data_IF_687122205305
#
_entry.id   IF_687122205305
#
_cell.length_a   1.000
_cell.length_b   1.000
_cell.length_c   1.000
_cell.angle_alpha   90.00
_cell.angle_beta   90.00
_cell.angle_gamma   90.00
#
_symmetry.space_group_name_H-M   'P 1'
#
loop_
_entity.id
_entity.type
_entity.pdbx_description
1 polymer ?
#
# COMPACT_ATOMS: atom_id res chain seq x y z
N UNK A 1 -11.27 16.89 -15.62
CA UNK A 1 -10.43 15.88 -15.06
C UNK A 1 -10.37 15.11 -15.16
N UNK A 2 -8.65 14.39 -15.31
CA UNK A 2 -8.26 13.37 -15.33
C UNK A 2 -8.00 12.63 -14.16
N UNK A 3 -8.24 10.99 -14.11
CA UNK A 3 -8.36 10.75 -13.01
C UNK A 3 -7.02 10.82 -12.33
N UNK A 4 -5.94 10.96 -12.60
CA UNK A 4 -4.00 11.71 -11.79
C UNK A 4 -4.74 12.97 -11.07
N UNK A 5 -5.33 13.83 -11.53
CA UNK A 5 -5.24 15.33 -11.33
C UNK A 5 -6.26 14.93 -10.16
N UNK A 6 -7.48 14.35 -10.06
CA UNK A 6 -8.54 14.47 -9.08
C UNK A 6 -7.94 13.91 -8.35
N UNK A 7 -6.91 12.63 -8.35
CA UNK A 7 -6.57 12.03 -7.01
C UNK A 7 -5.70 13.33 -6.34
N UNK A 8 -4.41 13.60 -7.35
CA UNK A 8 -3.34 14.68 -6.76
C UNK A 8 -3.87 15.54 -5.97
N UNK A 9 -5.62 16.50 -6.80
CA UNK A 9 -5.80 17.69 -6.19
C UNK A 9 -6.60 17.38 -4.66
N UNK A 10 -7.29 16.05 -4.65
CA UNK A 10 -8.15 15.45 -3.69
C UNK A 10 -7.06 15.40 -2.13
N UNK A 11 -5.73 14.86 -2.76
CA UNK A 11 -4.73 14.57 -1.80
C UNK A 11 -3.81 16.31 -1.08
N UNK A 12 -4.24 17.07 -1.90
CA UNK A 12 -4.01 18.63 -1.81
C UNK A 12 -4.97 19.18 -0.94
N UNK A 13 -5.62 18.51 -0.86
CA UNK A 13 -7.13 19.06 -0.01
C UNK A 13 -8.08 20.14 -1.19
N UNK A 14 -7.58 20.25 -2.44
CA UNK A 14 -8.16 20.70 -3.21
C UNK A 14 -9.29 20.50 -3.85
N UNK A 15 -10.59 21.25 -4.47
CA UNK A 15 -11.67 20.95 -5.22
C UNK A 15 -11.53 20.07 -6.44
N UNK A 16 -12.25 19.15 -6.39
CA UNK A 16 -11.97 18.34 -7.26
C UNK A 16 -14.17 18.48 -7.93
N UNK A 17 -13.96 17.63 -9.18
CA UNK A 17 -15.38 17.46 -10.15
C UNK A 17 -16.54 16.38 -8.98
N UNK A 18 -15.62 15.73 -8.73
CA UNK A 18 -16.74 14.27 -7.86
C UNK A 18 -15.34 14.01 -6.85
N UNK A 19 -15.26 13.09 -5.59
CA UNK A 19 -14.58 12.54 -4.79
C UNK A 19 -13.59 11.32 -5.43
N UNK A 20 -12.37 11.07 -5.66
CA UNK A 20 -11.93 10.39 -6.24
C UNK A 20 -11.50 9.35 -5.73
N UNK A 21 -11.72 7.87 -6.88
CA UNK A 21 -11.97 6.84 -6.27
C UNK A 21 -10.95 5.90 -6.63
N UNK A 22 -9.61 5.39 -5.84
CA UNK A 22 -8.99 4.81 -6.11
C UNK A 22 -8.95 3.41 -5.04
N UNK A 23 -9.83 2.46 -5.23
CA UNK A 23 -9.19 1.09 -4.61
C UNK A 23 -7.81 0.42 -4.49
N UNK A 24 -7.64 -0.52 -3.71
CA UNK A 24 -6.30 -0.62 -3.51
C UNK A 24 -6.48 -2.37 -4.39
N UNK A 25 -6.60 -1.78 -5.62
CA UNK A 25 -6.46 -2.95 -7.29
C UNK A 25 -4.89 -3.25 -7.08
N UNK A 26 -4.79 -4.01 -6.97
CA UNK A 26 -3.30 -4.94 -7.59
C UNK A 26 -3.08 -6.25 -7.48
N UNK A 27 -1.89 -6.90 -7.55
CA UNK A 27 -1.49 -8.14 -7.81
C UNK A 27 -2.72 -9.12 -7.48
N UNK A 28 -3.63 -8.38 -6.48
CA UNK A 28 -4.47 -10.11 -5.70
C UNK A 28 -5.88 -9.94 -6.91
N UNK A 29 -6.33 -8.80 -7.52
CA UNK A 29 -7.11 -8.61 -7.83
C UNK A 29 -7.00 -8.36 -10.11
N UNK A 30 -5.75 -7.63 -10.05
CA UNK A 30 -5.80 -7.14 -11.53
C UNK A 30 -5.40 -8.63 -12.09
N UNK A 31 -4.83 -9.81 -12.33
CA UNK A 31 -4.52 -10.44 -12.67
C UNK A 31 -6.06 -11.46 -13.30
N UNK A 32 -7.47 -11.36 -12.79
CA UNK A 32 -8.35 -11.61 -13.31
C UNK A 32 -9.01 -10.89 -14.49
N UNK A 33 -8.62 -9.16 -14.76
CA UNK A 33 -9.18 -8.61 -15.88
C UNK A 33 -8.35 -8.54 -17.13
N UNK A 34 -7.08 -9.78 -17.06
CA UNK A 34 -6.51 -9.86 -18.35
C UNK A 34 -6.38 -11.59 -18.00
N UNK A 35 -7.26 -12.70 -17.48
CA UNK A 35 -7.04 -13.75 -17.28
C UNK A 35 -6.14 -14.08 -17.19
N UNK A 36 -5.51 -13.92 -16.02
CA UNK A 36 -4.18 -14.85 -15.78
C UNK A 36 -3.81 -14.68 -14.37
N UNK A 37 -3.53 -15.69 -13.88
CA UNK A 37 -3.53 -15.75 -12.29
C UNK A 37 -2.64 -15.48 -11.60
N UNK A 38 -2.92 -15.00 -10.42
CA UNK A 38 -2.18 -14.11 -9.11
C UNK A 38 -1.06 -15.31 -9.20
N UNK A 39 -0.79 -15.87 -8.52
CA UNK A 39 0.72 -16.24 -8.78
C UNK A 39 2.10 -16.38 -9.81
N UNK A 40 1.59 -16.27 -10.85
CA UNK A 40 2.17 -15.72 -12.39
C UNK A 40 2.66 -14.25 -12.11
N UNK A 41 1.71 -13.18 -11.92
CA UNK A 41 1.66 -12.19 -11.85
C UNK A 41 2.59 -11.73 -10.59
N UNK A 42 2.22 -12.22 -9.62
CA UNK A 42 2.99 -12.00 -8.35
C UNK A 42 4.16 -12.21 -8.68
N UNK A 43 4.96 -13.11 -9.37
CA UNK A 43 6.36 -13.46 -9.72
C UNK A 43 6.76 -13.00 -10.88
N UNK A 44 6.31 -11.41 -11.94
CA UNK A 44 6.59 -11.61 -13.10
C UNK A 44 6.31 -10.12 -13.37
N UNK A 45 7.15 -8.94 -12.56
CA UNK A 45 6.90 -7.85 -13.16
C UNK A 45 6.16 -7.03 -14.34
N UNK A 46 6.87 -7.65 -15.55
CA UNK A 46 6.00 -6.91 -16.38
C UNK A 46 4.77 -7.68 -16.85
N UNK A 47 4.04 -9.00 -16.30
CA UNK A 47 3.08 -9.62 -16.33
C UNK A 47 2.05 -9.14 -15.37
N UNK A 48 2.45 -8.35 -14.13
CA UNK A 48 1.52 -7.87 -13.55
C UNK A 48 1.19 -6.46 -13.73
N UNK A 49 1.85 -5.23 -14.33
CA UNK A 49 2.38 -4.72 -14.64
C UNK A 49 1.12 -4.49 -15.76
N UNK A 50 1.31 -5.36 -16.85
CA UNK A 50 0.32 -5.52 -17.52
C UNK A 50 -1.48 -6.02 -17.11
N UNK A 51 -1.23 -6.58 -16.16
CA UNK A 51 -2.41 -6.86 -15.17
C UNK A 51 -3.20 -5.66 -14.36
N UNK A 52 -2.33 -4.60 -14.20
CA UNK A 52 -2.77 -3.55 -13.61
C UNK A 52 -2.87 -2.22 -14.72
N UNK A 53 -2.71 -2.03 -15.74
CA UNK A 53 -2.92 -1.86 -17.33
C UNK A 53 -3.98 -2.33 -17.37
N UNK A 54 -4.74 -3.73 -17.75
CA UNK A 54 -6.24 -4.05 -18.45
C UNK A 54 -7.05 -3.76 -16.98
N UNK A 55 -6.51 -3.69 -15.86
CA UNK A 55 -7.63 -3.50 -14.58
C UNK A 55 -8.21 -1.77 -15.31
N UNK A 56 -7.25 -0.91 -15.75
CA UNK A 56 -7.37 0.44 -16.02
C UNK A 56 -8.06 0.22 -17.46
N UNK A 57 -7.92 -0.58 -17.99
CA UNK A 57 -8.88 -0.94 -19.07
C UNK A 57 -10.44 -1.36 -18.95
N UNK A 58 -10.55 -1.78 -17.66
CA UNK A 58 -11.65 -2.48 -17.10
C UNK A 58 -12.26 -1.15 -17.01
N UNK A 59 -11.66 -0.67 -15.85
CA UNK A 59 -12.43 0.46 -15.12
C UNK A 59 -11.95 2.09 -15.36
N UNK A 60 -11.96 2.20 -16.71
CA UNK A 60 -11.65 3.42 -17.11
C UNK A 60 -11.89 4.83 -15.97
N UNK A 61 -12.25 4.49 -14.99
CA UNK A 61 -13.29 5.69 -14.63
C UNK A 61 -12.80 5.38 -13.12
N UNK A 62 -11.57 4.97 -12.71
CA UNK A 62 -10.99 4.92 -11.27
C UNK A 62 -10.09 6.18 -11.43
N UNK A 63 -9.07 6.41 -10.80
CA UNK A 63 -8.43 7.55 -10.43
C UNK A 63 -6.83 7.05 -10.47
N UNK A 64 -6.73 5.81 -10.17
CA UNK A 64 -5.52 5.16 -9.85
C UNK A 64 -5.50 3.90 -9.52
N UNK A 65 -4.27 3.38 -9.18
CA UNK A 65 -3.88 2.26 -8.70
C UNK A 65 -2.95 1.93 -7.56
N UNK A 66 -2.28 0.86 -7.11
CA UNK A 66 -1.21 0.64 -6.71
C UNK A 66 0.01 -0.35 -7.44
N UNK A 67 1.04 0.09 -6.72
CA UNK A 67 2.17 -1.23 -7.03
C UNK A 67 2.96 -1.43 -6.16
N UNK A 68 2.34 -2.66 -5.45
CA UNK A 68 2.66 -2.70 -3.70
C UNK A 68 3.65 -4.31 -4.05
N UNK A 69 2.65 -5.37 -3.96
CA UNK A 69 3.40 -7.06 -4.05
C UNK A 69 3.78 -7.30 -5.67
N UNK A 70 5.13 -7.39 -5.99
CA UNK A 70 5.70 -8.41 -6.65
C UNK A 70 6.64 -8.75 -6.52
N UNK A 71 7.04 -9.65 -6.59
CA UNK A 71 8.70 -10.32 -6.79
C UNK A 71 9.14 -9.95 -7.90
N UNK A 72 10.44 -10.03 -7.83
CA UNK A 72 11.12 -10.30 -8.96
C UNK A 72 11.83 -11.52 -9.84
N UNK A 73 11.30 -11.79 -10.61
CA UNK A 73 11.53 -13.50 -11.14
C UNK A 73 12.85 -13.86 -11.85
N UNK A 74 13.48 -12.48 -12.14
CA UNK A 74 15.07 -12.60 -12.27
C UNK A 74 15.97 -12.71 -10.91
N UNK A 75 15.39 -12.73 -9.74
CA UNK A 75 15.78 -12.89 -8.30
C UNK A 75 15.75 -14.21 -7.66
N UNK A 76 14.80 -14.59 -8.38
CA UNK A 76 14.09 -15.79 -7.88
C UNK A 76 14.29 -17.72 -8.17
N UNK A 77 14.89 -18.12 -7.41
CA UNK A 77 15.50 -19.91 -7.63
C UNK A 77 14.36 -20.89 -6.72
N UNK A 78 13.84 -21.58 -7.76
CA UNK A 78 12.71 -22.41 -7.47
C UNK A 78 13.70 -23.61 -6.71
N UNK A 79 13.04 -24.08 -5.27
CA UNK A 79 13.62 -24.84 -4.68
C UNK A 79 12.96 -26.72 -4.88
N UNK A 80 13.08 -27.59 -4.99
CA UNK A 80 13.29 -28.72 -5.02
C UNK A 80 11.58 -29.02 -3.74
N UNK A 81 11.75 -28.65 -2.74
CA UNK A 81 10.27 -28.41 -1.57
C UNK A 81 9.18 -27.34 -2.60
N UNK A 82 9.72 -26.62 -3.56
CA UNK A 82 8.24 -26.40 -4.60
C UNK A 82 8.25 -24.64 -3.97
N UNK A 83 9.50 -23.98 -3.07
CA UNK A 83 9.11 -22.88 -2.39
C UNK A 83 10.24 -21.68 -3.87
N UNK A 84 10.24 -20.58 -3.45
CA UNK A 84 11.01 -19.93 -4.00
C UNK A 84 11.95 -19.17 -3.11
N UNK A 85 13.24 -19.63 -3.19
CA UNK A 85 14.18 -18.41 -2.64
C UNK A 85 14.15 -17.43 -3.31
N UNK A 86 14.58 -15.90 -2.83
CA UNK A 86 14.68 -14.97 -3.69
C UNK A 86 16.07 -14.05 -3.56
N UNK A 87 16.65 -14.82 -2.80
CA UNK A 87 18.85 -14.90 -2.46
C UNK A 87 18.60 -13.83 -1.54
N UNK A 88 17.85 -13.62 -0.79
CA UNK A 88 17.30 -12.49 0.49
C UNK A 88 17.46 -13.23 1.35
N UNK A 89 17.29 -14.37 1.93
CA UNK A 89 16.93 -14.96 3.43
C UNK A 89 15.77 -15.33 3.18
N UNK A 90 14.60 -15.28 2.25
CA UNK A 90 13.60 -15.44 2.28
C UNK A 90 13.08 -16.48 1.14
N UNK A 91 12.48 -17.78 1.69
CA UNK A 91 11.84 -18.87 0.91
C UNK A 91 9.87 -18.18 1.18
N UNK A 92 9.87 -18.26 -0.14
CA UNK A 92 8.35 -17.48 -0.43
C UNK A 92 7.50 -19.19 -0.89
N UNK A 93 6.58 -18.80 -0.60
CA UNK A 93 5.25 -20.25 -0.89
C UNK A 93 4.21 -19.10 -2.17
N UNK A 94 4.58 -19.46 -3.19
CA UNK A 94 3.58 -18.61 -4.17
C UNK A 94 2.52 -19.86 -4.54
N UNK A 95 0.95 -19.95 -4.51
CA UNK A 95 0.23 -19.76 -4.40
C UNK A 95 0.10 -19.80 -6.30
N UNK A 96 -1.14 -20.61 -7.13
CA UNK A 96 -1.73 -20.00 -8.39
C UNK A 96 -2.51 -18.88 -8.05
N UNK A 97 -3.55 -19.36 -7.27
CA UNK A 97 -4.60 -18.55 -7.33
C UNK A 97 -4.25 -17.64 -5.58
N UNK A 98 -3.55 -17.46 -5.54
CA UNK A 98 -3.29 -16.00 -4.42
C UNK A 98 -2.08 -15.38 -4.29
N UNK A 99 -1.83 -14.41 -3.43
CA UNK A 99 -0.23 -13.77 -3.19
C UNK A 99 0.83 -14.72 -2.49
N UNK A 100 2.05 -13.98 -3.19
CA UNK A 100 2.49 -15.29 -2.06
C UNK A 100 3.06 -15.27 -0.78
N UNK A 101 3.55 -15.66 0.34
CA UNK A 101 3.52 -15.52 1.66
C UNK A 101 4.97 -15.96 1.79
N UNK A 102 5.74 -15.42 2.53
CA UNK A 102 7.13 -16.22 3.30
C UNK A 102 7.26 -17.18 4.47
N UNK A 103 7.84 -18.31 3.82
CA UNK A 103 7.50 -19.77 4.54
C UNK A 103 8.82 -19.75 6.11
N UNK A 104 9.90 -19.19 4.93
CA UNK A 104 11.46 -19.31 5.96
C UNK A 104 11.95 -17.88 6.04
N UNK A 105 12.36 -18.02 7.16
CA UNK A 105 13.48 -16.73 7.25
C UNK A 105 14.93 -17.26 7.40
N UNK A 106 15.91 -16.95 6.73
CA UNK A 106 17.24 -17.38 7.02
C UNK A 106 18.23 -16.42 8.08
N UNK A 107 17.47 -15.43 8.11
CA UNK A 107 18.14 -13.82 8.74
C UNK A 107 18.22 -14.33 9.89
N UNK A 108 19.15 -14.75 11.29
CA UNK A 108 18.76 -14.48 12.42
C UNK A 108 19.45 -13.61 12.92
N UNK A 109 20.23 -12.96 12.11
CA UNK A 109 21.78 -11.69 13.36
C UNK A 109 21.33 -10.68 12.04
N UNK A 110 21.20 -9.29 13.01
CA UNK A 110 21.71 -8.20 12.54
C UNK A 110 22.98 -7.90 11.55
N UNK A 111 23.63 -8.81 11.60
CA UNK A 111 25.09 -8.45 10.94
C UNK A 111 24.79 -9.12 9.26
N UNK A 112 24.33 -10.32 8.94
CA UNK A 112 23.72 -10.71 8.07
C UNK A 112 23.91 -9.68 7.14
N UNK A 113 25.08 -9.87 5.89
CA UNK A 113 25.29 -8.76 4.71
C UNK A 113 24.29 -9.01 4.10
N UNK A 114 23.23 -10.41 3.80
CA UNK A 114 21.93 -10.01 2.93
C UNK A 114 21.04 -8.69 3.36
N UNK A 115 21.26 -8.04 4.73
CA UNK A 115 20.45 -7.23 4.76
C UNK A 115 20.14 -5.69 4.03
N UNK A 116 21.70 -5.89 3.93
CA UNK A 116 22.35 -4.67 3.27
C UNK A 116 21.95 -4.72 1.36
N UNK A 117 21.03 -5.94 1.29
CA UNK A 117 20.89 -5.77 -0.22
C UNK A 117 19.39 -5.32 -0.33
N UNK A 118 19.19 -5.36 -1.67
CA UNK A 118 17.42 -5.21 -2.08
C UNK A 118 16.84 -6.18 -1.98
N UNK A 119 15.98 -6.14 -2.00
CA UNK A 119 15.28 -7.06 -1.64
C UNK A 119 14.25 -7.88 -3.07
N UNK A 120 13.85 -9.11 -3.52
CA UNK A 120 12.85 -9.18 -4.17
C UNK A 120 12.01 -8.60 -4.42
N UNK A 121 11.01 -8.10 -3.70
CA UNK A 121 10.02 -7.56 -3.17
C UNK A 121 9.97 -6.19 -3.96
N UNK A 122 10.97 -5.67 -3.71
CA UNK A 122 11.14 -4.14 -3.63
C UNK A 122 11.74 -3.84 -5.23
N UNK A 123 12.42 -5.08 -5.44
CA UNK A 123 12.98 -5.16 -7.08
C UNK A 123 11.47 -5.27 -8.56
N UNK A 124 11.03 -5.93 -7.61
CA UNK A 124 9.71 -6.72 -8.63
C UNK A 124 8.75 -4.92 -8.20
N UNK A 125 8.54 -4.53 -7.59
CA UNK A 125 8.17 -2.94 -7.49
C UNK A 125 8.27 -2.03 -8.44
N UNK A 126 9.84 -1.88 -8.52
CA UNK A 126 10.32 -0.91 -9.48
C UNK A 126 10.03 -1.39 -11.12
N UNK A 127 10.38 -3.18 -11.02
CA UNK A 127 10.16 -3.37 -12.16
C UNK A 127 8.76 -3.21 -13.26
N UNK A 128 8.10 -3.57 -11.61
CA UNK A 128 6.35 -3.35 -12.26
C UNK A 128 6.07 -2.22 -12.86
N UNK A 129 6.63 -0.87 -12.20
CA UNK A 129 6.25 0.74 -12.08
C UNK A 129 6.93 0.68 -13.24
N UNK A 130 8.41 0.70 -14.02
CA UNK A 130 8.54 0.94 -14.46
C UNK A 130 7.93 0.36 -16.02
N UNK A 131 7.66 -0.92 -16.11
CA UNK A 131 6.94 -1.79 -16.74
C UNK A 131 5.59 -1.15 -17.21
N UNK A 132 5.19 0.01 -16.18
CA UNK A 132 3.85 0.95 -16.80
C UNK A 132 3.63 1.71 -18.27
N UNK A 133 3.15 1.88 -19.14
CA UNK A 133 3.41 2.36 -20.59
C UNK A 133 2.84 3.90 -19.43
N UNK A 134 3.57 5.06 -20.33
CA UNK A 134 3.64 6.45 -20.26
C UNK A 134 2.35 6.97 -20.31
N UNK A 135 1.11 6.69 -20.98
CA UNK A 135 -0.07 7.34 -21.01
C UNK A 135 -1.14 6.74 -20.18
N UNK A 136 -0.68 5.69 -19.88
CA UNK A 136 -1.59 5.11 -18.22
C UNK A 136 -0.94 5.76 -17.03
N UNK A 137 0.57 6.26 -17.04
CA UNK A 137 1.19 7.27 -15.54
C UNK A 137 0.77 8.78 -16.39
N UNK A 138 0.64 9.26 -17.44
CA UNK A 138 -0.40 10.28 -17.69
C UNK A 138 -1.83 10.89 -17.13
N UNK A 139 -2.39 9.71 -17.45
CA UNK A 139 -3.99 9.54 -17.12
C UNK A 139 -4.09 9.30 -15.47
N UNK A 140 -3.67 8.56 -14.72
CA UNK A 140 -4.31 7.37 -13.58
C UNK A 140 -2.49 8.02 -12.44
N UNK A 141 -2.90 8.04 -11.77
CA UNK A 141 -2.09 8.20 -10.23
C UNK A 141 -1.80 6.66 -10.02
N UNK A 142 -0.76 6.07 -10.38
CA UNK A 142 -0.27 4.88 -10.16
C UNK A 142 0.68 5.07 -8.80
N UNK A 143 0.75 4.25 -7.47
CA UNK A 143 1.03 4.68 -6.82
C UNK A 143 2.01 3.45 -6.36
N UNK A 144 3.52 3.28 -6.31
CA UNK A 144 4.47 2.59 -5.90
C UNK A 144 4.58 2.31 -4.72
N UNK A 145 5.08 1.38 -4.19
CA UNK A 145 4.98 0.79 -2.51
C UNK A 145 6.57 1.44 -2.38
N UNK A 146 6.39 1.67 -0.78
CA UNK A 146 7.65 1.47 -0.27
C UNK A 146 7.37 0.41 1.08
N UNK A 147 8.05 -0.59 1.40
CA UNK A 147 7.93 -1.72 2.46
C UNK A 147 8.92 -0.28 3.68
N UNK A 148 7.69 0.35 4.93
CA UNK A 148 8.37 0.63 5.68
C UNK A 148 9.34 -0.16 6.59
N UNK A 149 10.37 0.86 6.89
CA UNK A 149 11.88 0.47 7.80
C UNK A 149 11.25 -0.38 8.55
N UNK A 150 10.13 -0.62 9.72
CA UNK A 150 10.63 -1.81 10.53
C UNK A 150 9.66 -2.83 10.16
N UNK A 151 8.94 -2.78 8.90
CA UNK A 151 8.32 -3.49 8.66
C UNK A 151 9.38 -4.48 7.40
N UNK A 152 10.36 -3.98 7.02
CA UNK A 152 11.21 -4.50 6.13
C UNK A 152 12.35 -5.58 6.94
N UNK A 153 12.36 -5.08 8.48
CA UNK A 153 12.93 -6.27 9.37
C UNK A 153 12.16 -7.56 9.43
N UNK A 154 11.07 -7.20 9.95
CA UNK A 154 9.63 -8.19 9.97
C UNK A 154 9.88 -9.17 8.80
N UNK A 155 9.93 -8.46 7.95
CA UNK A 155 9.78 -9.84 6.61
C UNK A 155 10.97 -10.01 6.43
N UNK A 156 12.37 -9.58 6.93
CA UNK A 156 13.51 -10.58 7.03
C UNK A 156 14.18 -11.56 7.84
N UNK A 157 13.40 -10.94 8.67
CA UNK A 157 14.28 -11.82 10.28
C UNK A 157 12.76 -12.46 11.16
N UNK A 158 11.59 -12.63 10.27
CA UNK A 158 10.29 -12.63 10.92
C UNK A 158 10.21 -11.75 12.31
N UNK A 159 8.30 -11.73 12.34
CA UNK A 159 7.59 -10.85 13.53
C UNK A 159 8.34 -11.53 14.79
N UNK A 160 8.26 -12.43 15.07
CA UNK A 160 8.55 -13.16 16.37
C UNK A 160 10.22 -12.72 16.81
N UNK A 161 11.16 -12.50 16.17
CA UNK A 161 12.53 -12.36 16.18
C UNK A 161 12.50 -10.92 16.55
N UNK A 162 11.72 -10.09 15.86
CA UNK A 162 11.99 -8.48 15.61
C UNK A 162 11.30 -8.08 17.27
N UNK A 163 10.18 -8.99 17.45
CA UNK A 163 9.20 -8.68 18.52
C UNK A 163 10.60 -8.90 19.84
N UNK A 164 11.16 -9.69 20.17
CA UNK A 164 11.76 -10.71 20.94
C UNK A 164 12.86 -9.43 21.12
N UNK A 165 13.61 -8.72 20.18
CA UNK A 165 14.82 -8.11 20.14
C UNK A 165 13.88 -6.51 20.66
N UNK A 166 12.93 -6.30 20.67
CA UNK A 166 12.14 -4.97 21.00
C UNK A 166 12.64 -4.76 22.97
N UNK A 167 12.86 -5.80 23.63
CA UNK A 167 13.04 -6.21 24.62
C UNK A 167 14.42 -6.45 25.38
N UNK A 168 15.02 -7.37 24.63
CA UNK A 168 16.67 -8.09 24.43
C UNK A 168 17.89 -7.26 24.32
N UNK A 169 17.02 -6.38 22.91
CA UNK A 169 18.37 -5.83 22.23
C UNK A 169 17.98 -4.51 21.65
N UNK A 170 17.18 -3.64 22.45
CA UNK A 170 16.36 -2.46 21.97
C UNK A 170 17.21 -1.57 20.84
N UNK A 171 18.37 -1.18 21.22
CA UNK A 171 19.23 -0.28 20.85
C UNK A 171 19.94 -0.60 19.09
N UNK A 172 20.24 -2.02 19.61
CA UNK A 172 20.99 -2.47 18.22
C UNK A 172 19.50 -2.62 16.99
N UNK A 173 17.91 -3.12 17.83
CA UNK A 173 17.31 -2.82 16.38
C UNK A 173 16.90 -1.48 16.28
N UNK A 174 16.84 -0.72 17.14
CA UNK A 174 17.10 1.13 16.69
C UNK A 174 17.93 1.42 15.36
N UNK A 175 18.98 0.65 15.90
CA UNK A 175 20.09 0.94 14.57
C UNK A 175 20.35 0.27 13.19
N UNK A 176 19.20 -0.95 13.16
CA UNK A 176 19.02 -1.83 12.21
C UNK A 176 17.61 -1.30 11.32
N UNK A 177 17.11 -0.52 12.30
CA UNK A 177 15.17 0.26 11.48
C UNK A 177 16.10 1.47 10.88
N UNK A 178 16.96 2.24 11.39
CA UNK A 178 17.92 3.60 10.79
C UNK A 178 18.58 3.38 10.02
N UNK A 179 19.55 1.87 9.49
CA UNK A 179 19.47 1.10 8.18
C UNK A 179 18.62 1.12 7.00
N UNK A 180 17.38 0.59 7.37
CA UNK A 180 16.53 0.42 6.79
C UNK A 180 15.63 1.88 5.97
N UNK A 181 16.29 2.69 7.04
CA UNK A 181 15.69 4.65 6.75
C UNK A 181 16.37 4.87 4.97
N UNK A 182 17.79 4.44 5.61
CA UNK A 182 17.94 4.77 4.18
C UNK A 182 18.16 4.00 3.16
N UNK A 183 17.56 2.89 2.95
CA UNK A 183 17.22 1.93 1.65
C UNK A 183 15.94 2.68 1.44
N UNK A 184 14.79 2.41 2.28
CA UNK A 184 13.26 3.62 2.16
C UNK A 184 13.41 4.89 0.89
N UNK A 185 14.75 5.29 1.40
CA UNK A 185 14.90 6.66 0.97
C UNK A 185 15.58 6.25 -0.38
N UNK A 186 16.56 5.74 -0.59
CA UNK A 186 16.89 5.01 -1.44
C UNK A 186 16.33 4.77 -2.95
N UNK A 187 15.04 3.76 -2.52
CA UNK A 187 13.68 3.30 -3.23
C UNK A 187 13.23 4.94 -3.88
N UNK A 188 12.64 5.65 -2.60
CA UNK A 188 11.91 6.83 -2.84
C UNK A 188 12.59 7.80 -4.06
N UNK A 189 13.76 7.31 -4.43
CA UNK A 189 14.70 8.14 -5.47
C UNK A 189 14.64 7.78 -6.81
N UNK A 190 14.73 6.21 -6.20
CA UNK A 190 14.42 5.26 -7.82
C UNK A 190 13.22 5.50 -8.06
N UNK A 191 12.07 5.33 -7.46
CA UNK A 191 10.75 5.38 -7.73
C UNK A 191 10.42 6.97 -8.17
N UNK A 192 10.86 8.40 -7.94
CA UNK A 192 11.18 9.21 -8.59
C UNK A 192 11.97 9.71 -9.80
N UNK A 193 12.78 8.88 -9.95
CA UNK A 193 13.68 9.20 -11.38
C UNK A 193 12.46 8.04 -12.18
N UNK A 194 11.69 6.90 -11.84
CA UNK A 194 10.88 6.21 -13.06
C UNK A 194 10.16 7.12 -13.30
N UNK A 195 9.42 8.21 -12.73
CA UNK A 195 8.08 9.00 -13.09
C UNK A 195 6.95 8.65 -11.79
N UNK A 196 7.14 8.39 -10.71
CA UNK A 196 6.49 8.70 -9.22
C UNK A 196 5.96 9.72 -8.89
N UNK A 197 4.69 9.99 -8.89
CA UNK A 197 4.40 11.64 -8.47
C UNK A 197 3.49 10.94 -7.03
N UNK A 198 3.56 10.18 -6.60
CA UNK A 198 3.00 10.00 -4.93
C UNK A 198 3.63 8.42 -4.64
N UNK A 199 3.94 7.96 -3.40
CA UNK A 199 4.55 6.74 -2.90
C UNK A 199 3.87 6.50 -1.96
N UNK A 200 3.53 5.24 -1.43
CA UNK A 200 2.78 4.19 -0.55
C UNK A 200 3.66 4.04 0.43
N UNK A 201 3.58 4.07 1.63
CA UNK A 201 4.68 3.34 2.73
C UNK A 201 3.66 2.42 3.45
N UNK A 202 4.08 1.00 3.24
CA UNK A 202 3.43 0.04 3.85
C UNK A 202 4.21 -0.39 5.42
N UNK A 203 3.62 -0.10 6.54
CA UNK A 203 4.28 -0.62 7.73
C UNK A 203 2.85 -1.65 8.39
N UNK A 204 2.61 -2.36 7.81
CA UNK A 204 1.94 -3.57 7.54
C UNK A 204 1.94 -4.37 9.36
N UNK A 205 3.73 -4.33 9.08
CA UNK A 205 3.92 -5.13 10.54
C UNK A 205 3.80 -4.37 11.83
N UNK A 206 3.23 -3.54 11.70
CA UNK A 206 2.94 -2.72 13.19
C UNK A 206 1.53 -2.54 13.71
N UNK A 207 0.78 -2.92 12.98
CA UNK A 207 -0.55 -2.68 13.33
C UNK A 207 -0.94 -2.92 15.29
N UNK A 208 -1.50 -2.37 15.75
CA UNK A 208 -1.93 -2.29 17.29
C UNK A 208 -2.13 -3.94 17.82
N UNK A 209 -2.94 -4.50 16.43
CA UNK A 209 -3.20 -6.37 16.64
C UNK A 209 -1.46 -6.87 16.86
N UNK A 210 -0.62 -6.28 16.43
CA UNK A 210 0.57 -6.68 17.03
C UNK A 210 1.73 -6.40 17.67
N UNK A 211 1.69 -5.35 17.84
CA UNK A 211 2.32 -4.62 18.46
C UNK A 211 1.85 -3.16 19.97
N UNK A 212 2.37 -2.96 20.26
CA UNK A 212 1.72 -2.07 21.21
C UNK A 212 2.02 -0.61 20.81
N UNK A 213 1.08 0.89 21.29
CA UNK A 213 1.70 1.69 20.99
C UNK A 213 2.38 2.46 21.42
N UNK A 214 3.27 1.92 22.19
CA UNK A 214 4.37 2.46 23.02
C UNK A 214 5.23 1.70 22.24
N UNK A 215 5.53 0.55 21.79
CA UNK A 215 6.58 0.21 20.83
C UNK A 215 6.40 0.80 19.39
N UNK A 216 5.04 0.84 18.81
CA UNK A 216 5.01 1.83 17.83
C UNK A 216 5.08 3.58 17.81
N UNK A 217 5.43 4.27 18.94
CA UNK A 217 5.88 5.19 19.23
C UNK A 217 7.33 5.25 19.19
N UNK A 218 8.14 4.17 20.10
CA UNK A 218 9.66 4.16 20.01
C UNK A 218 10.03 3.55 18.62
N UNK A 219 10.01 2.32 17.76
CA UNK A 219 10.32 1.05 17.26
C UNK A 219 9.83 1.67 15.55
N UNK A 220 8.70 2.01 15.30
CA UNK A 220 8.01 2.65 13.96
C UNK A 220 7.86 4.32 14.01
N UNK A 221 7.09 5.18 14.39
CA UNK A 221 6.97 6.41 14.05
C UNK A 221 8.11 6.92 14.16
N UNK A 222 9.28 7.11 14.49
CA UNK A 222 10.63 7.92 14.30
C UNK A 222 10.89 7.89 12.80
N UNK A 223 11.12 6.67 12.82
CA UNK A 223 11.60 5.95 11.14
C UNK A 223 10.75 6.20 9.81
N UNK A 224 9.55 6.02 10.24
CA UNK A 224 8.58 6.39 9.11
C UNK A 224 8.63 7.53 8.87
N UNK A 225 8.50 8.55 9.95
CA UNK A 225 8.73 9.75 10.05
C UNK A 225 9.92 10.83 9.18
N UNK A 226 11.06 10.01 9.20
CA UNK A 226 12.28 10.33 8.25
C UNK A 226 11.96 10.16 6.66
N UNK A 227 11.29 8.82 6.90
CA UNK A 227 10.96 8.34 5.10
C UNK A 227 9.85 9.27 4.56
N UNK A 228 8.75 9.90 5.44
CA UNK A 228 7.83 10.43 4.96
C UNK A 228 8.49 12.29 4.81
N UNK A 229 9.41 12.48 5.75
CA UNK A 229 9.94 13.79 5.46
C UNK A 229 10.79 14.15 4.10
N UNK A 230 11.43 13.08 3.80
CA UNK A 230 12.34 12.85 2.96
C UNK A 230 11.35 13.12 1.72
N UNK A 231 10.37 12.13 1.14
CA UNK A 231 9.27 12.55 0.34
C UNK A 231 8.45 13.50 -0.12
N UNK A 232 7.98 14.49 1.30
CA UNK A 232 8.03 15.82 1.27
C UNK A 232 8.90 16.77 0.87
N UNK A 233 10.26 16.80 0.99
CA UNK A 233 11.44 17.36 0.34
C UNK A 233 11.32 17.27 -0.47
N UNK A 234 11.69 16.37 -1.32
CA UNK A 234 11.37 16.07 -2.71
C UNK A 234 10.03 16.54 -3.25
N UNK A 235 9.05 16.66 -3.02
CA UNK A 235 7.70 17.21 -3.43
C UNK A 235 6.58 16.26 -3.43
N UNK A 236 6.75 14.93 -3.25
CA UNK A 236 6.23 14.14 -3.56
C UNK A 236 5.07 13.25 -2.78
N UNK A 237 3.54 13.44 -2.67
CA UNK A 237 2.62 12.90 -1.44
C UNK A 237 3.08 11.39 -0.94
N UNK A 238 2.80 11.46 -0.15
CA UNK A 238 3.14 10.35 0.83
C UNK A 238 2.25 9.74 1.61
N UNK A 239 1.54 8.58 1.07
CA UNK A 239 0.30 7.81 1.81
C UNK A 239 0.79 7.06 2.88
N UNK A 240 0.36 6.61 3.99
CA UNK A 240 0.95 5.17 4.87
C UNK A 240 -0.54 4.35 5.16
N UNK A 241 0.23 3.09 5.29
CA UNK A 241 -0.35 2.33 5.37
C UNK A 241 -0.27 1.05 6.42
N UNK A 242 -1.15 1.07 7.74
CA UNK A 242 -0.95 0.25 8.45
C UNK A 242 -2.23 -0.36 8.62
N UNK A 243 -2.23 -1.82 8.58
CA UNK A 243 -3.13 -2.67 8.04
C UNK A 243 -3.76 -2.67 9.98
N UNK A 244 -5.10 -3.03 9.67
CA UNK A 244 -5.99 -3.58 11.05
C UNK A 244 -6.30 -2.34 11.85
N UNK A 245 -6.15 -2.41 13.14
CA UNK A 245 -6.88 -1.73 14.03
C UNK A 245 -5.58 -0.24 14.55
N UNK A 246 -5.77 1.07 14.05
CA UNK A 246 -4.48 1.79 14.13
C UNK A 246 -5.14 2.93 15.22
N UNK A 247 -6.04 2.87 15.49
CA UNK A 247 -7.03 3.69 16.84
C UNK A 247 -5.76 4.36 17.73
N UNK A 248 -5.25 3.25 18.32
CA UNK A 248 -4.18 3.37 19.62
C UNK A 248 -3.24 4.00 19.14
N UNK A 249 -2.57 3.84 17.84
CA UNK A 249 -1.50 4.27 17.70
C UNK A 249 -1.49 5.74 16.25
N UNK A 250 -2.42 6.35 16.41
CA UNK A 250 -3.37 7.17 15.29
C UNK A 250 -2.66 8.46 15.31
N UNK A 251 -2.30 8.64 16.73
CA UNK A 251 -1.64 10.15 16.85
C UNK A 251 -0.16 10.58 16.45
N UNK A 252 0.42 8.80 16.39
CA UNK A 252 2.14 8.89 16.06
C UNK A 252 2.07 8.55 14.65
N UNK A 253 0.89 8.16 14.12
CA UNK A 253 0.82 7.69 12.74
C UNK A 253 0.51 9.43 12.01
N UNK A 254 -0.23 10.35 12.75
CA UNK A 254 -0.66 11.42 12.01
C UNK A 254 0.96 12.49 12.56
N UNK A 255 1.44 12.32 13.60
CA UNK A 255 2.61 13.13 13.86
C UNK A 255 3.82 12.90 12.77
N UNK A 256 3.82 12.13 11.75
CA UNK A 256 4.77 11.81 10.72
C UNK A 256 4.52 13.00 9.95
N UNK A 257 3.48 13.62 9.66
CA UNK A 257 3.11 14.83 8.33
C UNK A 257 3.02 13.79 7.51
N UNK A 258 2.49 12.82 7.53
CA UNK A 258 1.84 12.51 5.83
C UNK A 258 0.97 13.25 5.33
N UNK A 259 1.03 12.56 3.74
CA UNK A 259 0.14 13.89 2.46
C UNK A 259 -1.42 12.77 3.27
N UNK A 260 -1.25 12.16 2.83
CA UNK A 260 -2.13 10.51 3.20
C UNK A 260 -2.34 9.58 3.83
N UNK A 261 -3.12 9.24 4.71
CA UNK A 261 -3.63 8.11 5.49
C UNK A 261 -4.60 7.46 4.66
N UNK A 262 -3.94 6.18 4.70
CA UNK A 262 -4.98 4.84 4.13
C UNK A 262 -5.29 3.97 4.94
N UNK A 263 -6.54 4.07 5.17
CA UNK A 263 -6.96 3.41 6.52
C UNK A 263 -7.78 2.28 6.33
N UNK A 264 -7.38 1.20 7.37
CA UNK A 264 -7.97 -0.63 7.43
C UNK A 264 -9.56 0.24 7.78
N UNK A 265 -10.69 -1.05 7.24
CA UNK A 265 -12.08 -0.83 7.31
C UNK A 265 -12.09 -0.76 8.84
N UNK A 266 -11.23 -1.50 9.66
CA UNK A 266 -11.46 -1.51 10.77
C UNK A 266 -11.33 -0.17 11.72
N UNK A 267 -11.31 0.68 11.15
CA UNK A 267 -10.84 1.96 12.21
C UNK A 267 -11.86 3.24 11.38
N UNK A 268 -12.91 3.69 12.51
CA UNK A 268 -13.73 5.47 11.81
C UNK A 268 -13.45 5.89 11.50
N UNK A 269 -13.81 6.42 10.12
CA UNK A 269 -12.98 7.71 9.41
C UNK A 269 -12.82 8.93 10.56
N UNK A 270 -14.12 9.08 10.97
CA UNK A 270 -14.86 10.57 11.72
C UNK A 270 -13.73 10.50 12.88
N UNK A 271 -13.19 9.94 13.69
CA UNK A 271 -11.89 9.65 14.44
C UNK A 271 -10.50 9.29 13.36
N UNK A 272 -10.07 9.05 12.44
CA UNK A 272 -9.42 9.28 11.64
C UNK A 272 -9.23 10.93 11.27
N UNK A 273 -10.01 11.45 11.18
CA UNK A 273 -10.49 12.82 10.48
C UNK A 273 -10.09 13.84 11.74
N UNK A 274 -10.45 13.73 13.09
CA UNK A 274 -10.43 13.76 14.39
C UNK A 274 -8.54 14.17 14.34
N UNK A 275 -8.34 13.13 14.51
CA UNK A 275 -6.75 13.14 14.97
C UNK A 275 -5.78 13.39 13.38
N UNK A 276 -6.14 13.37 12.63
CA UNK A 276 -5.34 13.60 12.02
C UNK A 276 -5.21 15.29 11.10
N UNK A 277 -6.46 15.82 11.74
CA UNK A 277 -7.28 17.13 11.14
C UNK A 277 -7.32 17.53 9.90
N UNK A 278 -7.94 18.89 9.67
CA UNK A 278 -8.96 19.30 8.22
C UNK A 278 -8.50 19.01 7.05
N UNK A 279 -6.98 19.19 6.91
CA UNK A 279 -6.41 19.29 5.46
C UNK A 279 -5.78 17.75 5.42
N UNK A 280 -5.17 17.27 5.81
CA UNK A 280 -4.80 15.50 5.96
C UNK A 280 -6.12 14.61 4.98
N UNK A 281 -5.42 14.30 3.40
CA UNK A 281 -5.86 13.51 2.61
C UNK A 281 -6.80 12.28 3.75
N UNK A 282 -7.89 11.73 3.43
CA UNK A 282 -7.95 10.08 3.90
C UNK A 282 -8.64 9.34 2.91
N UNK A 283 -8.00 8.07 2.75
CA UNK A 283 -8.08 6.79 1.75
C UNK A 283 -8.41 5.98 2.33
N UNK A 284 -9.61 5.64 2.15
CA UNK A 284 -10.47 3.97 2.33
C UNK A 284 -11.66 4.04 2.86
N UNK A 285 -12.51 3.75 3.16
CA UNK A 285 -11.79 2.41 3.90
C UNK A 285 -12.40 1.05 3.86
N UNK A 286 -13.48 0.74 2.63
CA UNK A 286 -14.56 0.14 2.42
C UNK A 286 -13.99 -1.04 2.70
N UNK A 287 -14.43 -2.08 3.43
CA UNK A 287 -14.12 -3.75 3.66
C UNK A 287 -14.38 -4.09 2.43
N UNK A 288 -12.91 -5.08 2.10
CA UNK A 288 -12.85 -6.07 1.21
C UNK A 288 -13.95 -6.81 0.80
N UNK A 289 -14.09 -7.70 1.72
CA UNK A 289 -15.29 -8.22 2.01
C UNK A 289 -16.65 -8.15 1.66
N UNK A 290 -16.82 -6.78 2.11
CA UNK A 290 -17.95 -6.18 2.28
C UNK A 290 -18.24 -5.96 -0.03
N UNK A 291 -16.75 -5.22 -0.10
CA UNK A 291 -16.72 -5.05 -1.72
C UNK A 291 -17.11 -6.77 -2.45
N UNK A 292 -16.79 -7.81 -1.79
CA UNK A 292 -16.54 -8.80 -2.44
C UNK A 292 -18.34 -9.67 -2.50
N UNK A 293 -18.78 -9.64 -1.19
CA UNK A 293 -20.38 -10.06 -0.94
C UNK A 293 -21.41 -9.71 -1.10
N UNK A 294 -21.18 -8.16 -1.34
CA UNK A 294 -22.30 -7.44 -1.12
C UNK A 294 -22.88 -7.28 -2.36
N UNK A 295 -24.33 -7.00 -2.69
CA UNK A 295 -24.65 -6.84 -3.78
C UNK A 295 -24.07 -4.86 -4.28
N UNK A 296 -23.81 -4.79 -5.56
CA UNK A 296 -23.95 -3.34 -5.95
C UNK A 296 -24.68 -2.31 -5.33
N UNK A 297 -25.79 -1.89 -4.86
CA UNK A 297 -26.49 -0.51 -4.42
C UNK A 297 -25.76 -1.23 -2.58
N UNK A 298 -25.82 -1.83 -2.04
CA UNK A 298 -25.31 -2.10 -0.62
C UNK A 298 -23.70 -1.12 -0.94
N UNK A 299 -23.17 -1.61 -1.87
CA UNK A 299 -22.03 -1.16 -1.79
C UNK A 299 -21.48 0.61 -2.44
N UNK A 300 -22.75 0.91 -2.87
CA UNK A 300 -23.00 2.33 -3.22
C UNK A 300 -23.26 2.75 -2.14
N UNK A 301 -24.33 2.40 -1.05
CA UNK A 301 -24.54 3.17 -0.15
C UNK A 301 -23.20 3.30 1.31
N UNK A 302 -22.81 2.28 1.58
CA UNK A 302 -21.52 2.16 2.32
C UNK A 302 -20.59 3.51 1.71
N UNK A 303 -20.42 3.31 0.53
CA UNK A 303 -19.44 3.99 -0.29
C UNK A 303 -19.88 5.77 0.06
N UNK A 304 -21.11 5.74 -0.12
CA UNK A 304 -22.33 7.20 0.29
C UNK A 304 -21.86 7.47 2.12
N UNK A 305 -21.89 6.96 3.06
CA UNK A 305 -22.05 6.72 4.54
C UNK A 305 -20.31 6.77 4.70
N UNK A 306 -19.21 5.79 4.13
CA UNK A 306 -17.84 6.63 4.20
C UNK A 306 -17.55 8.08 4.03
N UNK A 307 -18.10 8.56 3.25
CA UNK A 307 -17.86 9.92 2.27
C UNK A 307 -18.45 10.87 3.15
N UNK A 308 -19.53 10.92 3.94
CA UNK A 308 -20.61 11.52 4.82
C UNK A 308 -19.39 11.26 6.25
N UNK A 309 -19.15 10.15 6.65
CA UNK A 309 -18.45 10.15 7.88
C UNK A 309 -16.91 10.98 7.96
N UNK A 310 -16.45 10.54 6.71
CA UNK A 310 -14.97 11.26 6.49
C UNK A 310 -14.84 12.81 6.33
N UNK A 311 -15.98 13.45 6.16
CA UNK A 311 -15.58 14.67 6.38
C UNK A 311 -14.62 15.59 5.86
N UNK A 312 -14.10 16.25 4.66
CA UNK A 312 -13.35 16.58 4.56
C UNK A 312 -12.40 16.14 2.63
N UNK A 313 -11.06 16.71 2.56
CA UNK A 313 -10.35 15.73 2.03
C UNK A 313 -10.62 14.35 2.39
N UNK A 314 -11.00 13.46 0.79
CA UNK A 314 -10.50 12.30 0.53
C UNK A 314 -10.29 11.33 -0.50
N UNK A 315 -9.67 10.09 -0.60
CA UNK A 315 -10.15 9.82 -1.75
C UNK A 315 -10.85 8.07 -1.34
N UNK A 316 -12.14 7.94 -2.27
CA UNK A 316 -12.75 6.46 -1.58
C UNK A 316 -12.01 5.42 -2.56
N UNK A 317 -11.76 4.28 -1.45
CA UNK A 317 -10.78 3.57 -1.21
C UNK A 317 -11.23 2.34 -0.66
N UNK A 318 -10.84 0.90 -1.07
CA UNK A 318 -11.12 0.08 -0.09
C UNK A 318 -9.69 0.04 1.65
N UNK A 319 -10.14 -0.37 2.34
CA UNK A 319 -9.32 -0.74 3.63
C UNK A 319 -8.41 -1.18 3.54
N UNK A 320 -8.21 -2.13 2.42
CA UNK A 320 -7.28 -3.37 2.10
C UNK A 320 -7.27 -3.78 0.86
N UNK A 321 -6.53 -4.59 0.36
CA UNK A 321 -6.13 -5.00 -0.95
C UNK A 321 -7.66 -5.99 -1.52
N UNK A 322 -8.27 -5.28 -2.80
CA UNK A 322 -9.11 -5.38 -3.02
C UNK A 322 -9.22 -7.35 -3.53
N UNK A 323 -10.22 -8.42 -3.33
CA UNK A 323 -10.47 -10.03 -3.05
C UNK A 323 -10.33 -9.93 -4.38
N UNK A 324 -9.60 -10.94 -4.83
CA UNK A 324 -9.97 -12.02 -5.88
C UNK A 324 -11.07 -12.34 -6.09
N UNK A 325 -12.01 -12.28 -7.83
CA UNK A 325 -13.20 -12.57 -7.49
C UNK A 325 -14.29 -11.35 -7.16
N UNK A 326 -13.93 -10.22 -6.69
CA UNK A 326 -14.97 -9.21 -6.54
C UNK A 326 -15.41 -9.12 -7.68
N UNK A 327 -17.04 -8.70 -7.86
CA UNK A 327 -17.70 -8.66 -8.87
C UNK A 327 -17.58 -7.16 -9.43
N UNK A 328 -17.33 -6.93 -10.91
CA UNK A 328 -16.90 -5.49 -11.66
C UNK A 328 -17.52 -5.02 -10.99
N UNK A 329 -19.28 -4.97 -11.06
CA UNK A 329 -20.54 -3.98 -10.59
C UNK A 329 -20.30 -3.45 -9.42
N UNK A 330 -19.37 -3.98 -8.48
CA UNK A 330 -19.83 -3.50 -7.20
C UNK A 330 -18.12 -2.68 -7.18
N UNK A 331 -17.22 -2.40 -7.60
CA UNK A 331 -15.80 -1.65 -7.98
C UNK A 331 -16.99 -0.91 -8.98
N UNK A 332 -17.50 -0.81 -9.37
CA UNK A 332 -18.41 0.61 -10.79
C UNK A 332 -19.69 1.34 -9.41
N UNK A 333 -20.09 -0.03 -8.68
CA UNK A 333 -20.35 1.14 -7.71
C UNK A 333 -20.08 2.20 -7.26
N UNK A 334 -18.54 1.72 -6.35
CA UNK A 334 -17.78 3.18 -6.14
C UNK A 334 -17.60 4.64 -6.87
N UNK A 335 -17.68 4.03 -7.95
CA UNK A 335 -17.49 5.00 -8.94
C UNK A 335 -18.95 5.62 -9.44
N UNK A 336 -19.79 5.00 -9.12
CA UNK A 336 -21.59 6.04 -9.39
C UNK A 336 -21.76 6.33 -7.53
N UNK A 337 -21.49 6.13 -6.71
CA UNK A 337 -21.33 6.61 -5.71
C UNK A 337 -20.16 8.19 -5.52
N UNK A 338 -19.45 7.95 -6.06
CA UNK A 338 -18.89 9.26 -6.23
C UNK A 338 -19.35 10.41 -6.77
N UNK A 339 -19.75 10.23 -8.15
CA UNK A 339 -20.73 10.87 -9.09
C UNK A 339 -21.87 11.47 -8.59
N UNK A 340 -22.68 10.70 -7.88
CA UNK A 340 -23.70 10.53 -7.02
C UNK A 340 -23.90 12.12 -5.95
N UNK A 341 -22.49 12.15 -5.27
CA UNK A 341 -21.80 12.72 -4.27
C UNK A 341 -21.69 13.89 -5.00
N UNK A 342 -21.14 14.07 -5.85
CA UNK A 342 -20.79 15.41 -6.85
C UNK A 342 -21.93 16.06 -7.06
N UNK A 343 -23.21 15.76 -7.59
CA UNK A 343 -24.19 15.81 -8.33
C UNK A 343 -25.34 16.98 -6.59
N UNK A 344 -24.96 16.15 -5.53
CA UNK A 344 -25.33 16.73 -4.06
C UNK A 344 -24.53 18.34 -3.48
N UNK A 345 -23.56 18.50 -3.85
CA UNK A 345 -23.10 19.31 -4.28
C UNK A 345 -22.96 21.02 -4.69
N UNK A 346 -23.13 20.45 -5.95
CA UNK A 346 -23.32 21.71 -7.19
C UNK A 346 -24.76 21.90 -6.86
#
# INVERSE_FOLDING_TARGET
MTGKERALRAIRGEKTDRPSVLPSIDVAYAPGCIGRKVGECFRTPELHAKALMGALDTFPELDGLYVNLCLSDTRLTRLPNGLYDDGHGLHWFVPEDDVGTVKYHEIEELDDERMDEISSLQFGILETFAAIEPHYKENYLIIPGITGPYSQLVFMMGLENVMIMMYDEPDELKEAIAKRVKHAISWLDELIALGAEAVWIGEGAASSSLISPACYAEFVAPYAKEVVTAARERGIPCFMHVCGNIVPSIKEIASTGLSAIDVDYMVPMSLVREHCGPRTCIKGNLNPMDLLSKSSDEVYEICRNIYQETAGPMILGTGCLVAPHTPKENIDAMVRASKAISDLQS
#
